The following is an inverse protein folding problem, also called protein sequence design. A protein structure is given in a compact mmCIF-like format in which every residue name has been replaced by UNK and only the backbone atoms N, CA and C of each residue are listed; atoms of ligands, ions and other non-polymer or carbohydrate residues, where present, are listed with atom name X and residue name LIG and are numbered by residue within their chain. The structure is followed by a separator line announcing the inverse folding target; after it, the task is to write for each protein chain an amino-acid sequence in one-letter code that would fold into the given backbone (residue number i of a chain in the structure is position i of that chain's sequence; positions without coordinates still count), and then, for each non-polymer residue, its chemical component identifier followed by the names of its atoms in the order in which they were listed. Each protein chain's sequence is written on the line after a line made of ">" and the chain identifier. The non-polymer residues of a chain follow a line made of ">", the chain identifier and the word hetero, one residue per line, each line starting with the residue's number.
data_IF_558167978152
#
_entry.id   IF_558167978152
#
_cell.length_a   1.000
_cell.length_b   1.000
_cell.length_c   1.000
_cell.angle_alpha   90.00
_cell.angle_beta   90.00
_cell.angle_gamma   90.00
#
_symmetry.space_group_name_H-M   'P 1'
#
loop_
_entity.id
_entity.type
_entity.pdbx_description
1 polymer ?
2 non-polymer ?
3 water ?
#
# COMPACT_ATOMS: atom_id res chain seq x y z
N UNK A 6 -27.52 -31.55 -5.38
CA UNK A 6 -27.84 -30.67 -6.50
C UNK A 6 -26.80 -29.55 -6.62
N UNK A 7 -26.84 -28.60 -5.69
CA UNK A 7 -25.97 -27.43 -5.73
C UNK A 7 -24.66 -27.77 -5.03
N UNK A 8 -23.63 -28.07 -5.83
CA UNK A 8 -22.30 -28.35 -5.32
C UNK A 8 -21.53 -27.04 -5.23
N UNK A 9 -21.06 -26.70 -4.03
CA UNK A 9 -20.28 -25.50 -3.79
C UNK A 9 -18.99 -25.84 -3.05
N UNK A 10 -17.97 -25.02 -3.26
CA UNK A 10 -16.67 -25.25 -2.66
C UNK A 10 -15.97 -23.91 -2.44
N UNK A 11 -15.12 -23.86 -1.42
CA UNK A 11 -14.41 -22.65 -1.04
C UNK A 11 -13.00 -22.99 -0.63
N UNK A 12 -12.01 -22.43 -1.31
CA UNK A 12 -10.61 -22.56 -0.91
C UNK A 12 -10.29 -21.50 0.13
N UNK A 13 -9.89 -21.94 1.33
CA UNK A 13 -9.70 -21.02 2.43
C UNK A 13 -8.65 -19.96 2.10
N UNK A 14 -7.40 -20.39 1.92
CA UNK A 14 -6.27 -19.46 1.76
C UNK A 14 -6.01 -19.12 0.30
N UNK A 15 -7.04 -19.07 -0.55
CA UNK A 15 -6.84 -18.64 -1.93
C UNK A 15 -6.35 -17.20 -1.98
N UNK A 16 -7.02 -16.31 -1.25
CA UNK A 16 -6.66 -14.90 -1.31
C UNK A 16 -5.21 -14.69 -0.87
N UNK A 17 -4.74 -15.45 0.11
CA UNK A 17 -3.34 -15.38 0.50
C UNK A 17 -2.44 -15.89 -0.61
N UNK A 18 -2.83 -16.99 -1.27
CA UNK A 18 -2.07 -17.48 -2.41
C UNK A 18 -2.02 -16.45 -3.53
N UNK A 19 -3.19 -15.92 -3.90
CA UNK A 19 -3.25 -14.97 -5.01
C UNK A 19 -2.41 -13.74 -4.73
N UNK A 20 -2.50 -13.20 -3.51
CA UNK A 20 -1.70 -12.04 -3.16
C UNK A 20 -0.21 -12.35 -3.22
N UNK A 21 0.18 -13.59 -2.91
CA UNK A 21 1.57 -13.98 -3.09
C UNK A 21 2.02 -13.78 -4.52
N UNK A 22 1.23 -14.24 -5.48
CA UNK A 22 1.56 -14.06 -6.88
C UNK A 22 1.48 -12.59 -7.27
N UNK A 23 0.42 -11.90 -6.82
CA UNK A 23 0.30 -10.47 -7.11
C UNK A 23 1.50 -9.70 -6.57
N UNK A 24 2.04 -10.11 -5.43
CA UNK A 24 3.25 -9.48 -4.93
C UNK A 24 4.46 -9.85 -5.79
N UNK A 25 4.54 -11.11 -6.22
CA UNK A 25 5.60 -11.51 -7.14
C UNK A 25 5.56 -10.68 -8.41
N UNK A 26 4.37 -10.48 -8.97
CA UNK A 26 4.24 -9.70 -10.19
C UNK A 26 4.68 -8.26 -10.00
N UNK A 27 4.39 -7.70 -8.81
CA UNK A 27 4.86 -6.35 -8.51
C UNK A 27 6.39 -6.30 -8.50
N UNK A 28 7.02 -7.18 -7.72
CA UNK A 28 8.47 -7.20 -7.64
C UNK A 28 9.10 -7.45 -9.01
N UNK A 29 8.38 -8.14 -9.89
CA UNK A 29 8.84 -8.35 -11.26
C UNK A 29 8.43 -7.24 -12.20
N UNK A 30 7.64 -6.27 -11.73
CA UNK A 30 7.19 -5.15 -12.54
C UNK A 30 6.43 -5.62 -13.78
N UNK A 31 5.53 -6.59 -13.58
CA UNK A 31 4.69 -7.13 -14.64
C UNK A 31 3.25 -6.75 -14.36
N UNK A 32 2.56 -6.25 -15.40
CA UNK A 32 1.16 -5.83 -15.35
C UNK A 32 0.95 -4.55 -14.55
N UNK A 33 1.99 -3.96 -13.99
CA UNK A 33 1.83 -2.72 -13.24
C UNK A 33 1.28 -1.62 -14.13
N UNK A 34 0.35 -0.84 -13.59
CA UNK A 34 -0.30 0.25 -14.32
C UNK A 34 -0.18 1.59 -13.62
N UNK A 35 0.63 1.69 -12.58
CA UNK A 35 0.80 2.95 -11.85
C UNK A 35 2.21 2.99 -11.28
N UNK A 36 2.85 4.16 -11.39
CA UNK A 36 4.16 4.41 -10.81
C UNK A 36 4.02 5.53 -9.79
N UNK A 37 4.38 5.25 -8.54
CA UNK A 37 4.28 6.21 -7.46
C UNK A 37 5.65 6.87 -7.25
N UNK A 38 5.77 8.12 -7.68
CA UNK A 38 6.98 8.90 -7.49
C UNK A 38 6.88 9.65 -6.16
N UNK A 39 7.74 9.31 -5.22
CA UNK A 39 7.70 9.85 -3.87
C UNK A 39 8.90 10.78 -3.71
N UNK A 40 8.62 12.04 -3.39
CA UNK A 40 9.65 13.05 -3.15
C UNK A 40 9.35 13.71 -1.82
N UNK A 41 10.31 13.65 -0.90
CA UNK A 41 10.09 14.07 0.49
C UNK A 41 11.29 14.87 0.97
N UNK A 42 11.14 16.19 0.97
CA UNK A 42 12.12 17.10 1.57
C UNK A 42 13.55 16.80 1.12
N UNK A 43 14.38 16.30 2.03
CA UNK A 43 15.79 16.08 1.75
C UNK A 43 16.11 14.66 1.31
N UNK A 44 15.13 13.75 1.36
CA UNK A 44 15.39 12.38 0.95
C UNK A 44 15.34 12.26 -0.57
N UNK A 45 16.15 11.37 -1.15
CA UNK A 45 16.14 11.23 -2.61
C UNK A 45 14.84 10.62 -3.11
N UNK A 46 14.43 11.07 -4.29
CA UNK A 46 13.19 10.59 -4.88
C UNK A 46 13.26 9.07 -5.09
N UNK A 47 12.08 8.43 -5.09
CA UNK A 47 11.99 6.99 -5.22
C UNK A 47 10.73 6.64 -5.99
N UNK A 48 10.83 5.61 -6.83
CA UNK A 48 9.72 5.13 -7.62
C UNK A 48 9.20 3.81 -7.05
N UNK A 49 7.89 3.61 -7.17
CA UNK A 49 7.24 2.39 -6.71
C UNK A 49 6.17 2.03 -7.73
N UNK A 50 6.38 0.93 -8.45
CA UNK A 50 5.39 0.45 -9.41
C UNK A 50 4.46 -0.53 -8.72
N UNK A 51 3.19 -0.51 -9.12
CA UNK A 51 2.19 -1.36 -8.49
C UNK A 51 0.97 -1.43 -9.41
N UNK A 52 -0.06 -2.12 -8.93
CA UNK A 52 -1.30 -2.31 -9.67
C UNK A 52 -2.40 -1.49 -8.99
N UNK A 53 -3.05 -0.62 -9.75
CA UNK A 53 -4.07 0.25 -9.18
C UNK A 53 -5.12 -0.56 -8.43
N UNK A 54 -5.59 -1.66 -9.05
CA UNK A 54 -6.67 -2.44 -8.44
C UNK A 54 -6.24 -2.97 -7.07
N UNK A 55 -4.97 -3.31 -6.90
CA UNK A 55 -4.50 -3.81 -5.62
C UNK A 55 -4.46 -2.68 -4.59
N UNK A 56 -3.84 -1.55 -4.95
CA UNK A 56 -3.80 -0.41 -4.06
C UNK A 56 -5.20 0.04 -3.67
N UNK A 57 -6.11 0.10 -4.65
CA UNK A 57 -7.48 0.50 -4.37
C UNK A 57 -8.15 -0.44 -3.38
N UNK A 58 -7.80 -1.73 -3.42
CA UNK A 58 -8.43 -2.70 -2.53
C UNK A 58 -8.00 -2.53 -1.09
N UNK A 59 -6.88 -1.83 -0.84
CA UNK A 59 -6.36 -1.66 0.51
C UNK A 59 -6.43 -0.23 1.01
N UNK A 60 -6.77 0.73 0.16
CA UNK A 60 -6.79 2.13 0.54
C UNK A 60 -7.97 2.84 -0.12
N UNK A 61 -8.97 3.27 0.64
CA UNK A 61 -10.05 4.08 0.03
C UNK A 61 -9.54 5.32 -0.66
N UNK A 62 -8.38 5.84 -0.27
CA UNK A 62 -7.83 7.03 -0.92
C UNK A 62 -7.33 6.69 -2.31
N UNK A 63 -6.67 5.54 -2.46
CA UNK A 63 -6.27 5.10 -3.80
C UNK A 63 -7.49 4.73 -4.63
N UNK A 64 -8.48 4.10 -4.01
CA UNK A 64 -9.69 3.70 -4.74
C UNK A 64 -10.33 4.92 -5.40
N UNK A 65 -10.57 5.98 -4.64
CA UNK A 65 -11.15 7.19 -5.21
C UNK A 65 -10.18 7.86 -6.18
N UNK A 66 -8.87 7.72 -5.94
CA UNK A 66 -7.89 8.38 -6.79
C UNK A 66 -7.83 7.77 -8.19
N UNK A 67 -8.13 6.48 -8.31
CA UNK A 67 -8.06 5.79 -9.59
C UNK A 67 -9.41 5.55 -10.24
N UNK A 68 -10.50 5.61 -9.48
CA UNK A 68 -11.84 5.38 -10.03
C UNK A 68 -12.40 6.72 -10.49
N UNK A 69 -12.06 7.11 -11.72
CA UNK A 69 -12.57 8.32 -12.33
C UNK A 69 -13.36 8.02 -13.60
N UNK A 70 -13.83 6.78 -13.75
CA UNK A 70 -14.58 6.40 -14.95
C UNK A 70 -13.79 6.56 -16.23
N UNK A 71 -12.51 6.19 -16.21
CA UNK A 71 -11.66 6.31 -17.39
C UNK A 71 -10.63 5.20 -17.38
N UNK A 72 -10.44 4.57 -18.55
CA UNK A 72 -9.42 3.54 -18.71
C UNK A 72 -8.16 4.21 -19.25
N UNK A 73 -7.42 4.82 -18.33
CA UNK A 73 -6.21 5.54 -18.70
C UNK A 73 -5.25 4.60 -19.45
N UNK A 74 -4.65 5.12 -20.51
CA UNK A 74 -3.83 4.29 -21.38
C UNK A 74 -2.45 4.06 -20.77
N UNK A 75 -2.03 2.80 -20.74
CA UNK A 75 -0.67 2.47 -20.32
C UNK A 75 -0.40 2.88 -18.88
N UNK A 76 0.79 3.42 -18.66
CA UNK A 76 1.26 3.76 -17.32
C UNK A 76 0.80 5.17 -16.95
N UNK A 77 0.49 5.35 -15.67
CA UNK A 77 0.16 6.66 -15.11
C UNK A 77 1.07 6.93 -13.93
N UNK A 78 1.72 8.09 -13.92
CA UNK A 78 2.62 8.48 -12.85
C UNK A 78 1.87 9.36 -11.87
N UNK A 79 1.98 9.04 -10.59
CA UNK A 79 1.32 9.79 -9.52
C UNK A 79 2.40 10.45 -8.68
N UNK A 80 2.32 11.78 -8.56
CA UNK A 80 3.25 12.52 -7.71
C UNK A 80 2.75 12.49 -6.28
N UNK A 81 3.57 11.96 -5.37
CA UNK A 81 3.24 11.87 -3.96
C UNK A 81 4.20 12.75 -3.19
N UNK A 82 3.66 13.59 -2.31
CA UNK A 82 4.46 14.46 -1.46
C UNK A 82 3.89 14.41 -0.05
N UNK A 83 4.75 14.76 0.91
CA UNK A 83 4.36 14.74 2.30
C UNK A 83 4.56 13.42 3.02
N UNK A 84 5.16 12.44 2.37
CA UNK A 84 5.45 11.15 3.00
C UNK A 84 6.83 10.68 2.55
N UNK A 85 7.54 10.03 3.46
CA UNK A 85 8.89 9.56 3.18
C UNK A 85 8.84 8.27 2.35
N UNK A 86 9.75 8.10 1.38
CA UNK A 86 9.72 6.87 0.58
C UNK A 86 9.74 5.60 1.42
N UNK A 87 10.56 5.57 2.48
CA UNK A 87 10.57 4.42 3.38
C UNK A 87 9.16 4.06 3.83
N UNK A 88 8.34 5.07 4.13
CA UNK A 88 7.00 4.81 4.64
C UNK A 88 6.11 4.26 3.53
N UNK A 89 6.16 4.88 2.35
CA UNK A 89 5.35 4.40 1.23
C UNK A 89 5.67 2.94 0.90
N UNK A 90 6.94 2.54 1.07
CA UNK A 90 7.31 1.15 0.81
C UNK A 90 6.57 0.21 1.76
N UNK A 91 6.59 0.52 3.06
CA UNK A 91 5.93 -0.35 4.03
C UNK A 91 4.45 -0.49 3.73
N UNK A 92 3.79 0.60 3.35
CA UNK A 92 2.35 0.57 3.09
C UNK A 92 2.03 -0.27 1.87
N UNK A 93 2.78 -0.07 0.78
CA UNK A 93 2.61 -0.92 -0.40
C UNK A 93 2.81 -2.38 -0.02
N UNK A 94 3.87 -2.67 0.75
CA UNK A 94 4.10 -4.04 1.19
C UNK A 94 2.89 -4.59 1.92
N UNK A 95 2.31 -3.79 2.84
CA UNK A 95 1.13 -4.25 3.56
C UNK A 95 -0.02 -4.55 2.62
N UNK A 96 -0.21 -3.70 1.60
CA UNK A 96 -1.30 -3.93 0.66
C UNK A 96 -1.13 -5.26 -0.07
N UNK A 97 0.10 -5.62 -0.39
CA UNK A 97 0.38 -6.85 -1.15
C UNK A 97 0.65 -8.04 -0.27
N UNK A 98 0.87 -7.86 1.04
CA UNK A 98 1.25 -8.95 1.92
C UNK A 98 0.44 -9.01 3.21
N UNK A 99 -0.37 -8.00 3.52
CA UNK A 99 -1.16 -7.95 4.75
C UNK A 99 -0.28 -7.94 5.99
N UNK A 100 0.97 -7.51 5.85
CA UNK A 100 1.90 -7.43 6.97
C UNK A 100 2.77 -6.20 6.80
N UNK A 101 3.38 -5.77 7.91
CA UNK A 101 4.21 -4.58 7.91
C UNK A 101 5.13 -4.64 9.12
N UNK A 102 6.37 -4.23 8.92
CA UNK A 102 7.37 -4.19 9.98
C UNK A 102 8.11 -2.86 9.92
N UNK A 103 8.72 -2.48 11.03
CA UNK A 103 9.36 -1.18 11.13
C UNK A 103 10.02 -1.07 12.51
N UNK A 104 10.88 -0.05 12.63
CA UNK A 104 11.48 0.26 13.91
C UNK A 104 10.62 1.20 14.75
N UNK A 105 10.87 1.19 16.06
CA UNK A 105 10.06 2.00 16.96
C UNK A 105 10.03 3.46 16.55
N UNK A 106 11.13 3.97 15.99
CA UNK A 106 11.23 5.41 15.73
C UNK A 106 10.39 5.85 14.54
N UNK A 107 10.18 4.97 13.58
CA UNK A 107 9.42 5.24 12.36
C UNK A 107 7.95 4.84 12.46
N UNK A 108 7.53 4.27 13.60
CA UNK A 108 6.13 3.88 13.76
C UNK A 108 5.22 5.09 13.59
N UNK A 109 5.63 6.24 14.10
CA UNK A 109 4.80 7.44 14.01
C UNK A 109 4.65 7.89 12.56
N UNK A 110 5.75 7.87 11.80
CA UNK A 110 5.68 8.27 10.40
C UNK A 110 4.80 7.32 9.59
N UNK A 111 4.79 6.04 9.96
CA UNK A 111 3.92 5.08 9.29
C UNK A 111 2.46 5.35 9.62
N UNK A 112 2.18 5.64 10.90
CA UNK A 112 0.82 6.01 11.27
C UNK A 112 0.34 7.19 10.44
N UNK A 113 1.19 8.21 10.27
CA UNK A 113 0.81 9.36 9.45
C UNK A 113 0.50 8.93 8.03
N UNK A 114 1.28 8.02 7.47
CA UNK A 114 1.00 7.53 6.12
C UNK A 114 -0.27 6.70 6.07
N UNK A 115 -0.46 5.81 7.05
CA UNK A 115 -1.68 5.02 7.10
C UNK A 115 -2.92 5.91 7.19
N UNK A 116 -2.85 6.97 7.98
CA UNK A 116 -3.96 7.91 8.07
C UNK A 116 -4.15 8.62 6.73
N UNK A 117 -3.07 9.13 6.15
CA UNK A 117 -3.16 9.88 4.90
C UNK A 117 -3.84 9.07 3.81
N UNK A 118 -3.68 7.75 3.83
CA UNK A 118 -4.30 6.87 2.85
C UNK A 118 -5.41 6.00 3.45
N UNK A 119 -5.84 6.30 4.67
CA UNK A 119 -7.01 5.67 5.28
C UNK A 119 -6.89 4.14 5.24
N UNK A 120 -5.71 3.65 5.62
CA UNK A 120 -5.50 2.21 5.81
C UNK A 120 -5.75 1.94 7.29
N UNK A 121 -7.03 1.75 7.63
CA UNK A 121 -7.47 1.75 9.02
C UNK A 121 -6.69 0.75 9.87
N UNK A 122 -6.64 -0.51 9.43
CA UNK A 122 -6.00 -1.54 10.24
C UNK A 122 -4.60 -1.16 10.66
N UNK A 123 -3.86 -0.48 9.79
CA UNK A 123 -2.52 -0.01 10.14
C UNK A 123 -2.60 1.12 11.16
N UNK A 124 -3.54 2.05 10.95
CA UNK A 124 -3.72 3.15 11.90
C UNK A 124 -4.00 2.59 13.29
N UNK A 125 -4.99 1.71 13.39
CA UNK A 125 -5.35 1.13 14.68
C UNK A 125 -4.17 0.38 15.29
N UNK A 126 -3.38 -0.29 14.46
CA UNK A 126 -2.25 -1.05 14.97
C UNK A 126 -1.20 -0.12 15.61
N UNK A 127 -0.75 0.88 14.85
CA UNK A 127 0.22 1.83 15.40
C UNK A 127 -0.37 2.59 16.59
N UNK A 128 -1.67 2.86 16.56
CA UNK A 128 -2.32 3.51 17.69
C UNK A 128 -2.14 2.69 18.97
N UNK A 129 -2.60 1.43 18.94
CA UNK A 129 -2.52 0.59 20.13
C UNK A 129 -1.08 0.36 20.57
N UNK A 130 -0.14 0.32 19.62
CA UNK A 130 1.26 0.14 19.99
C UNK A 130 1.79 1.35 20.74
N UNK A 131 1.60 2.55 20.17
CA UNK A 131 2.09 3.76 20.82
C UNK A 131 1.54 3.88 22.24
N UNK A 132 0.26 3.52 22.43
CA UNK A 132 -0.34 3.59 23.76
C UNK A 132 0.34 2.61 24.71
N UNK A 133 0.87 1.50 24.17
CA UNK A 133 1.56 0.52 25.01
C UNK A 133 2.93 1.03 25.44
N UNK A 134 3.58 1.85 24.61
CA UNK A 134 4.87 2.43 24.99
C UNK A 134 4.75 3.31 26.22
N UNK A 135 3.59 3.91 26.43
CA UNK A 135 3.41 4.89 27.49
C UNK A 135 3.72 4.28 28.86
N UNK A 136 3.90 5.15 29.84
CA UNK A 136 4.27 4.73 31.20
C UNK A 136 5.67 4.15 31.22
X LIG B 1 13.79 7.19 9.79
X LIG B 1 13.50 8.14 8.69
X LIG B 1 12.55 6.54 10.08
X LIG B 1 14.41 9.31 8.75
X LIG B 1 14.27 10.35 9.86
X LIG B 1 15.20 11.55 9.92
X LIG B 1 16.28 11.73 8.85
X LIG B 1 16.43 10.70 7.73
X LIG B 1 15.49 9.50 7.68
X LIG B 1 16.62 14.23 8.88
X LIG B 1 17.57 15.42 8.93
X LIG B 1 11.49 7.45 9.70
X LIG B 1 17.17 12.88 8.89
X LIG B 1 12.10 8.54 8.91
X LIG B 1 15.45 14.39 8.83
X LIG B 1 14.45 6.53 9.50
X LIG B 1 14.11 7.67 10.58
X LIG B 1 13.58 7.69 7.84
X LIG B 1 13.62 10.24 10.51
X LIG B 1 15.11 12.18 10.59
X LIG B 1 17.07 10.82 7.08
X LIG B 1 15.57 8.87 6.99
X LIG B 1 18.24 15.34 8.24
X LIG B 1 18.00 15.46 9.80
X LIG B 1 17.07 16.24 8.79
X LIG B 1 18.01 12.76 8.93
#
# INVERSE_FOLDING_TARGET
>A
GHMGNRTFSYTLEDHTKQAFGIMNELRLSQQLCDVTLQVKYQDAPAAQFMAHKVVLASSSPVFKAMFTNGLREQGMEVVSIEGIHPKVMERLIEFAYTASISMGEKCVLHVMNGAVMYQIDSVVRACADFLVQQLD
>B hetero
1 D8N C01 C02 C05 C06 C07 C08 C09 C10 C11 C13 C15 N04 N12 O03 O14 H012 H011 H021 H071 H081 H101 H111 H152 H151 H153 H121
#
